data_IF_932829673796
#
_entry.id   IF_932829673796
#
_cell.length_a   1.000
_cell.length_b   1.000
_cell.length_c   1.000
_cell.angle_alpha   90.00
_cell.angle_beta   90.00
_cell.angle_gamma   90.00
#
_symmetry.space_group_name_H-M   'P 1'
#
loop_
_entity.id
_entity.type
_entity.pdbx_description
1 polymer ?
#
# COMPACT_ATOMS: atom_id res chain seq x y z
N UNK A 1 28.24 4.04 40.70
CA UNK A 1 27.29 5.10 39.75
C UNK A 1 27.14 4.54 38.83
N UNK A 2 27.84 4.47 37.70
CA UNK A 2 28.26 4.84 36.27
C UNK A 2 27.67 3.68 35.28
N UNK A 3 27.50 2.35 36.27
CA UNK A 3 27.18 1.16 36.14
C UNK A 3 25.90 0.66 35.60
N UNK A 4 24.83 1.84 36.41
CA UNK A 4 23.56 1.68 36.52
C UNK A 4 23.09 2.55 35.54
N UNK A 5 23.27 3.24 35.18
CA UNK A 5 23.27 4.34 33.63
C UNK A 5 23.53 3.52 32.44
N UNK A 6 24.60 2.71 32.70
CA UNK A 6 25.18 1.80 31.54
C UNK A 6 23.69 0.60 30.86
N UNK A 7 23.49 -0.34 32.11
CA UNK A 7 22.32 -0.97 32.40
C UNK A 7 20.95 -0.52 31.70
N UNK A 8 20.85 1.05 32.40
CA UNK A 8 19.56 1.23 31.86
C UNK A 8 19.52 1.72 30.38
N UNK A 9 20.40 2.47 29.63
CA UNK A 9 20.96 2.59 28.46
C UNK A 9 20.60 1.58 27.84
N UNK A 10 21.24 0.39 27.93
CA UNK A 10 20.92 -0.83 27.38
C UNK A 10 19.47 -1.39 26.99
N UNK A 11 18.66 -1.30 28.37
CA UNK A 11 17.54 -2.10 28.18
C UNK A 11 16.98 -1.28 27.45
N UNK A 12 16.80 0.62 27.87
CA UNK A 12 15.94 0.89 27.01
C UNK A 12 15.81 0.58 25.13
N UNK A 13 17.27 0.65 24.74
CA UNK A 13 17.56 0.38 23.55
C UNK A 13 17.11 -0.95 22.87
N UNK A 14 17.35 -1.90 24.14
CA UNK A 14 16.55 -3.08 23.60
C UNK A 14 14.97 -3.32 23.45
N UNK A 15 14.10 -2.62 24.27
CA UNK A 15 12.61 -2.31 24.41
C UNK A 15 12.35 -1.63 22.60
N UNK A 16 13.12 -0.77 22.71
CA UNK A 16 13.11 0.36 21.41
C UNK A 16 13.06 -0.53 20.37
N UNK A 17 13.83 -1.71 20.40
CA UNK A 17 14.24 -2.48 19.07
C UNK A 17 13.78 -3.08 18.98
N UNK A 18 13.14 -4.34 19.79
CA UNK A 18 11.90 -5.49 19.92
C UNK A 18 10.37 -4.61 19.97
N UNK A 19 10.12 -3.20 19.79
CA UNK A 19 8.74 -2.72 19.24
C UNK A 19 8.87 -2.37 17.90
N UNK A 20 10.01 -2.44 16.91
CA UNK A 20 10.82 -2.12 15.84
C UNK A 20 9.85 -3.80 15.02
N UNK A 21 10.41 -4.55 15.53
CA UNK A 21 9.46 -5.84 14.71
C UNK A 21 8.30 -5.74 14.42
N UNK A 22 7.66 -4.38 13.83
CA UNK A 22 6.58 -4.40 13.44
C UNK A 22 6.62 -5.56 11.95
N UNK A 23 5.93 -6.84 12.53
CA UNK A 23 5.83 -8.28 11.89
C UNK A 23 5.36 -7.60 10.47
N UNK A 24 5.47 -8.05 9.21
CA UNK A 24 5.11 -7.45 8.20
C UNK A 24 3.54 -8.26 7.88
N UNK A 25 2.86 -7.29 8.30
CA UNK A 25 1.41 -7.54 7.94
C UNK A 25 1.36 -8.66 6.98
N UNK A 26 0.70 -9.85 7.02
CA UNK A 26 0.14 -10.53 5.70
C UNK A 26 -0.94 -9.58 5.51
N UNK A 27 -0.28 -8.91 4.51
CA UNK A 27 -1.55 -8.44 3.27
C UNK A 27 -2.40 -9.16 2.60
N UNK A 28 -3.66 -9.40 2.82
CA UNK A 28 -4.81 -10.08 2.11
C UNK A 28 -6.10 -9.35 2.03
N UNK A 29 -6.58 -9.66 0.34
CA UNK A 29 -7.65 -8.96 0.18
C UNK A 29 -8.23 -9.92 -0.99
N UNK A 30 -9.26 -10.74 -0.49
CA UNK A 30 -9.72 -12.30 -1.18
C UNK A 30 -10.88 -11.75 -2.22
N UNK A 31 -10.76 -10.34 -1.94
CA UNK A 31 -12.19 -9.55 -3.24
C UNK A 31 -13.51 -10.08 -3.75
N UNK A 32 -14.06 -10.81 -2.23
CA UNK A 32 -15.44 -11.33 -1.95
C UNK A 32 -16.42 -9.83 -1.69
N UNK A 33 -15.98 -8.78 -1.42
CA UNK A 33 -16.98 -7.56 -1.28
C UNK A 33 -17.52 -7.19 -2.53
N UNK A 34 -18.40 -6.42 -2.42
CA UNK A 34 -19.03 -5.79 -3.66
C UNK A 34 -18.49 -5.00 -4.13
N UNK A 35 -17.35 -4.32 -2.92
CA UNK A 35 -17.12 -3.28 -3.72
C UNK A 35 -15.10 -3.27 -3.29
N UNK A 36 -14.47 -2.52 -4.23
CA UNK A 36 -13.02 -2.46 -4.20
C UNK A 36 -12.75 -1.98 -2.22
N UNK A 37 -11.80 -2.62 -1.70
CA UNK A 37 -11.80 -1.52 -0.19
C UNK A 37 -10.70 -0.40 -0.08
N UNK A 38 -11.13 0.54 -0.07
CA UNK A 38 -10.66 1.86 0.23
C UNK A 38 -10.13 2.25 0.54
N UNK A 39 -9.75 1.35 2.12
CA UNK A 39 -8.86 1.58 2.75
C UNK A 39 -7.51 0.91 2.27
N UNK A 40 -7.78 -0.17 1.73
CA UNK A 40 -6.10 -1.32 1.14
C UNK A 40 -5.70 -0.36 -0.06
N UNK A 41 -6.70 0.12 -0.81
CA UNK A 41 -6.98 0.47 -2.27
C UNK A 41 -6.66 1.40 -3.21
N UNK A 42 -5.85 2.45 -3.57
CA UNK A 42 -6.66 3.47 -4.43
C UNK A 42 -6.53 3.46 -6.15
N UNK A 43 -7.49 3.73 -6.42
CA UNK A 43 -7.29 3.89 -8.03
C UNK A 43 -6.75 5.17 -8.75
N UNK A 44 -5.82 4.79 -9.56
CA UNK A 44 -4.96 6.23 -10.05
C UNK A 44 -5.00 6.10 -11.62
N UNK A 45 -5.49 7.02 -11.83
CA UNK A 45 -5.24 7.39 -13.58
C UNK A 45 -3.95 7.96 -13.44
N UNK A 46 -2.63 7.60 -13.10
CA UNK A 46 -1.72 7.73 -13.18
C UNK A 46 -0.61 6.77 -13.57
N UNK A 47 0.40 6.93 -13.95
CA UNK A 47 2.03 5.99 -14.49
C UNK A 47 2.70 5.66 -12.79
N UNK A 48 2.82 4.38 -13.00
CA UNK A 48 3.36 4.12 -11.92
C UNK A 48 4.93 4.66 -11.82
N UNK A 49 5.76 5.51 -10.95
CA UNK A 49 6.75 5.87 -10.35
C UNK A 49 6.84 7.30 -11.69
N UNK A 50 6.02 7.99 -11.92
CA UNK A 50 5.96 9.29 -13.14
C UNK A 50 6.24 10.36 -12.14
N UNK A 51 7.34 11.14 -13.57
CA UNK A 51 7.82 12.03 -12.95
C UNK A 51 6.38 13.52 -13.25
N UNK A 52 6.45 14.03 -12.24
CA UNK A 52 4.99 15.41 -12.98
C UNK A 52 5.67 16.42 -13.33
N UNK A 53 7.10 16.66 -13.32
CA UNK A 53 7.37 17.79 -14.04
C UNK A 53 7.66 16.98 -15.79
N UNK A 54 7.68 16.06 -16.60
CA UNK A 54 7.65 15.83 -17.77
C UNK A 54 6.95 15.37 -18.48
N UNK A 55 5.32 15.96 -18.07
CA UNK A 55 4.17 15.51 -18.95
C UNK A 55 3.84 14.15 -17.93
N UNK A 56 2.42 13.86 -17.92
CA UNK A 56 1.61 12.80 -17.64
C UNK A 56 1.06 11.76 -18.80
N UNK A 57 1.27 10.91 -18.23
CA UNK A 57 0.13 9.98 -19.17
C UNK A 57 -0.92 9.41 -18.36
N UNK A 58 -1.74 8.65 -18.81
CA UNK A 58 -3.07 7.95 -18.28
C UNK A 58 -1.86 6.95 -17.59
N UNK A 59 -3.32 6.22 -16.65
CA UNK A 59 -2.99 5.32 -16.33
C UNK A 59 -4.34 4.08 -15.88
N UNK A 60 -4.72 3.74 -14.96
CA UNK A 60 -6.00 2.79 -14.63
C UNK A 60 -6.93 3.77 -14.69
N UNK A 61 -8.14 3.91 -15.39
CA UNK A 61 -9.15 4.74 -15.66
C UNK A 61 -9.92 4.02 -14.19
N UNK A 62 -10.48 4.71 -13.34
CA UNK A 62 -11.24 3.91 -12.01
C UNK A 62 -12.43 3.56 -12.05
N UNK A 63 -13.21 4.18 -13.22
CA UNK A 63 -14.41 3.27 -13.69
C UNK A 63 -14.14 1.64 -14.26
N UNK A 64 -12.98 1.33 -14.85
CA UNK A 64 -12.58 0.28 -15.59
C UNK A 64 -12.07 -0.65 -14.45
N UNK A 65 -11.97 -0.55 -12.89
CA UNK A 65 -11.76 -1.38 -11.64
C UNK A 65 -12.71 -1.50 -10.83
N UNK A 66 -13.39 -2.69 -10.70
CA UNK A 66 -14.08 -2.90 -9.80
C UNK A 66 -14.02 -4.81 -9.04
N UNK A 67 -14.79 -4.80 -8.53
CA UNK A 67 -14.77 -6.08 -7.93
C UNK A 67 -15.93 -7.71 -8.42
N UNK A 68 -15.51 -8.36 -8.49
CA UNK A 68 -16.34 -9.37 -9.40
C UNK A 68 -16.42 -10.82 -8.92
N UNK A 69 -17.15 -11.60 -8.22
CA UNK A 69 -16.58 -12.92 -8.16
C UNK A 69 -15.57 -13.25 -7.76
N UNK A 70 -15.36 -12.53 -6.64
CA UNK A 70 -13.87 -13.30 -5.77
C UNK A 70 -12.38 -12.48 -6.29
N UNK A 71 -12.93 -11.87 -7.21
CA UNK A 71 -11.58 -10.95 -8.11
C UNK A 71 -11.63 -9.60 -8.27
N UNK A 72 -10.14 -9.18 -7.96
CA UNK A 72 -9.91 -7.70 -8.22
C UNK A 72 -10.07 -7.83 -10.37
N UNK A 73 -11.19 -6.84 -11.00
CA UNK A 73 -10.72 -6.90 -12.26
C UNK A 73 -10.45 -5.50 -12.84
N UNK A 74 -9.44 -5.23 -13.33
CA UNK A 74 -8.77 -3.88 -14.07
C UNK A 74 -8.94 -4.22 -15.76
N UNK A 75 -9.83 -3.31 -16.39
CA UNK A 75 -10.04 -3.45 -17.59
C UNK A 75 -9.29 -2.36 -18.80
N UNK A 76 -8.58 -2.64 -19.58
CA UNK A 76 -8.01 -1.94 -20.68
C UNK A 76 -8.87 -2.20 -21.86
N UNK A 77 -9.17 -0.74 -22.03
CA UNK A 77 -9.94 -0.69 -22.97
C UNK A 77 -9.13 0.19 -24.78
N UNK A 78 -7.97 -0.18 -24.44
CA UNK A 78 -7.09 0.64 -25.13
C UNK A 78 -7.30 1.89 -25.46
N UNK A 79 -7.53 2.14 -27.06
CA UNK A 79 -8.27 3.41 -27.57
C UNK A 79 -9.85 3.58 -27.71
N UNK A 80 -10.72 2.89 -27.45
CA UNK A 80 -11.99 2.63 -27.71
C UNK A 80 -12.94 3.50 -26.44
N UNK A 81 -12.19 4.31 -25.64
CA UNK A 81 -12.83 5.74 -25.10
C UNK A 81 -12.94 6.85 -26.06
N UNK A 82 -14.56 7.66 -26.38
CA UNK A 82 -14.45 7.95 -26.54
C UNK A 82 -14.98 9.84 -25.80
#
# INVERSE_FOLDING_TARGET
MRKNLYTAFISVSLIVILGQHAAAQDFFDDFNGTKLNSSYWKKENTKWGENPAKGTHGGVIPENVYVKDGNLVIRAHGNYYT
#
